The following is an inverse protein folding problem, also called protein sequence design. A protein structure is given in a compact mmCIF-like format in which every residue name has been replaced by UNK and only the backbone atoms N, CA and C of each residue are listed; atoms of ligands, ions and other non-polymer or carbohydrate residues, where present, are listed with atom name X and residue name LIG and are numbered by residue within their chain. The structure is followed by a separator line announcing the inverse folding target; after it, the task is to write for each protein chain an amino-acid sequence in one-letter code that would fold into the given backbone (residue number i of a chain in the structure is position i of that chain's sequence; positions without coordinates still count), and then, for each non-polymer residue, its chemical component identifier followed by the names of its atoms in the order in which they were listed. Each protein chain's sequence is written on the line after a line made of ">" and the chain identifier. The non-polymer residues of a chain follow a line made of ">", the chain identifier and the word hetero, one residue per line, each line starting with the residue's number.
data_IF_926357534400
#
_entry.id   IF_926357534400
#
_cell.length_a   1.000
_cell.length_b   1.000
_cell.length_c   1.000
_cell.angle_alpha   90.00
_cell.angle_beta   90.00
_cell.angle_gamma   90.00
#
_symmetry.space_group_name_H-M   'P 1'
#
loop_
_entity.id
_entity.type
_entity.pdbx_description
1 polymer ?
#
# COMPACT_ATOMS: atom_id res chain seq x y z
N UNK A 1 -1.66 -20.83 41.96
CA UNK A 1 -1.85 -19.32 40.96
C UNK A 1 -2.15 -20.23 39.99
N UNK A 2 -3.29 -20.50 39.83
CA UNK A 2 -3.54 -21.37 38.58
C UNK A 2 -4.88 -20.43 38.12
N UNK A 3 -4.94 -19.44 37.57
CA UNK A 3 -6.72 -18.54 36.93
C UNK A 3 -6.24 -19.50 35.65
N UNK A 4 -7.50 -20.43 35.48
CA UNK A 4 -8.23 -20.79 34.21
C UNK A 4 -8.96 -19.78 33.40
N UNK A 5 -8.57 -18.30 33.11
CA UNK A 5 -8.60 -17.17 32.19
C UNK A 5 -8.95 -17.85 30.70
N UNK A 6 -10.17 -17.70 30.46
CA UNK A 6 -11.09 -18.28 29.13
C UNK A 6 -9.94 -17.81 28.30
N UNK A 7 -9.16 -17.66 27.47
CA UNK A 7 -8.41 -17.28 26.34
C UNK A 7 -8.91 -16.83 25.17
N UNK A 8 -9.83 -17.24 24.94
CA UNK A 8 -11.28 -17.20 24.29
C UNK A 8 -12.16 -17.82 24.40
N UNK A 9 -13.76 -17.38 23.36
CA UNK A 9 -14.47 -17.61 23.75
C UNK A 9 -15.29 -17.33 22.22
N UNK A 10 -15.44 -18.77 21.27
CA UNK A 10 -16.37 -18.62 20.49
C UNK A 10 -17.66 -18.82 19.82
N UNK A 11 -18.49 -18.05 19.51
CA UNK A 11 -20.08 -17.84 19.83
C UNK A 11 -20.90 -18.25 18.42
N UNK A 12 -21.21 -19.56 18.32
CA UNK A 12 -22.10 -19.66 16.84
C UNK A 12 -23.13 -19.03 17.19
N UNK A 13 -23.88 -18.89 16.34
CA UNK A 13 -25.61 -18.15 16.16
C UNK A 13 -26.04 -19.18 14.76
N UNK A 14 -26.33 -20.05 15.01
CA UNK A 14 -26.88 -20.62 13.91
C UNK A 14 -28.45 -20.65 13.77
N UNK A 15 -28.61 -19.76 12.35
CA UNK A 15 -30.48 -19.91 12.53
C UNK A 15 -30.70 -21.01 11.31
N UNK A 16 -31.89 -21.80 11.63
CA UNK A 16 -32.26 -22.82 10.56
C UNK A 16 -32.51 -22.10 9.15
N UNK A 17 -32.55 -22.57 8.02
CA UNK A 17 -32.86 -22.34 6.78
C UNK A 17 -34.50 -22.21 7.05
N UNK A 18 -35.54 -20.87 6.51
CA UNK A 18 -36.57 -21.14 6.31
C UNK A 18 -37.18 -21.56 5.82
N UNK A 19 -36.93 -21.64 4.29
CA UNK A 19 -37.25 -22.54 3.03
C UNK A 19 -36.11 -23.44 3.08
N UNK A 20 -35.67 -24.55 3.66
CA UNK A 20 -35.03 -25.85 2.71
C UNK A 20 -34.85 -26.36 1.21
N UNK A 21 -36.31 -26.37 0.80
CA UNK A 21 -36.31 -26.95 -1.12
C UNK A 21 -35.78 -25.90 -1.90
N UNK A 22 -35.82 -24.10 -1.26
CA UNK A 22 -35.67 -23.17 -2.35
C UNK A 22 -34.12 -23.54 -2.75
N UNK A 23 -34.64 -23.79 -4.50
CA UNK A 23 -33.30 -23.69 -5.20
C UNK A 23 -32.71 -22.17 -5.61
N UNK A 24 -31.82 -21.18 -5.75
CA UNK A 24 -30.98 -19.97 -5.68
C UNK A 24 -30.93 -19.70 -7.66
N UNK A 25 -31.39 -18.80 -7.51
CA UNK A 25 -30.70 -18.76 -9.58
C UNK A 25 -28.94 -17.88 -9.35
N UNK A 26 -28.53 -18.31 -9.57
CA UNK A 26 -26.96 -17.83 -9.96
C UNK A 26 -26.87 -16.62 -10.16
N UNK A 27 -27.71 -15.87 -11.42
CA UNK A 27 -27.97 -14.28 -11.69
C UNK A 27 -28.21 -13.63 -10.21
N UNK A 28 -29.33 -14.29 -9.61
CA UNK A 28 -29.85 -13.22 -8.47
C UNK A 28 -28.68 -12.99 -7.65
N UNK A 29 -28.24 -14.34 -7.23
CA UNK A 29 -26.93 -14.08 -6.16
C UNK A 29 -25.82 -13.06 -6.55
N UNK A 30 -25.31 -13.23 -7.43
CA UNK A 30 -24.40 -12.30 -8.32
C UNK A 30 -24.67 -10.95 -8.10
N UNK A 31 -25.93 -10.74 -8.44
CA UNK A 31 -26.92 -8.58 -8.34
C UNK A 31 -26.96 -8.78 -6.81
N UNK A 32 -27.29 -9.69 -5.72
CA UNK A 32 -27.33 -9.20 -4.42
C UNK A 32 -26.04 -9.06 -3.69
N UNK A 33 -24.78 -9.88 -4.29
CA UNK A 33 -23.64 -9.46 -3.82
C UNK A 33 -23.44 -8.44 -3.57
N UNK A 34 -22.88 -7.84 -4.62
CA UNK A 34 -22.01 -6.41 -4.44
C UNK A 34 -22.79 -5.39 -3.91
N UNK A 35 -24.47 -5.56 -3.39
CA UNK A 35 -24.88 -4.24 -2.83
C UNK A 35 -24.67 -4.72 -1.32
N UNK A 36 -25.08 -6.10 -1.05
CA UNK A 36 -24.68 -6.06 0.12
C UNK A 36 -22.97 -5.80 1.20
N UNK A 37 -22.26 -6.39 0.05
CA UNK A 37 -20.98 -5.90 0.63
C UNK A 37 -20.85 -4.31 0.58
N UNK A 38 -21.36 -3.50 -0.21
CA UNK A 38 -21.55 -1.86 -0.03
C UNK A 38 -22.06 -1.57 1.23
N UNK A 39 -23.21 -2.31 1.53
CA UNK A 39 -24.08 -2.21 2.63
C UNK A 39 -23.20 -2.20 4.25
N UNK A 40 -22.05 -3.23 4.03
CA UNK A 40 -21.50 -3.76 5.34
C UNK A 40 -19.86 -2.92 5.41
N UNK A 41 -19.18 -2.95 4.41
CA UNK A 41 -18.11 -2.21 4.17
C UNK A 41 -18.21 -1.00 4.95
N UNK A 42 -18.79 0.35 4.64
CA UNK A 42 -18.82 1.13 5.19
C UNK A 42 -18.97 1.18 6.41
N UNK A 43 -20.09 0.38 6.98
CA UNK A 43 -20.04 0.33 8.67
C UNK A 43 -19.29 -0.76 9.11
N UNK A 44 -18.26 -1.28 8.70
CA UNK A 44 -17.47 -2.08 9.63
C UNK A 44 -16.28 -0.56 9.01
N UNK A 45 -16.31 0.04 8.37
CA UNK A 45 -15.01 1.06 8.64
C UNK A 45 -15.35 2.18 10.00
N UNK A 46 -16.98 2.68 9.83
CA UNK A 46 -17.52 3.02 11.13
C UNK A 46 -16.71 2.93 12.34
N UNK A 47 -17.27 1.38 12.74
CA UNK A 47 -16.73 0.75 13.42
C UNK A 47 -15.32 0.67 13.66
N UNK A 48 -13.96 1.20 12.80
CA UNK A 48 -12.54 1.35 13.06
C UNK A 48 -12.40 -0.49 12.80
N UNK A 49 -12.96 -1.84 12.11
CA UNK A 49 -12.32 -2.41 11.33
C UNK A 49 -11.91 -2.05 10.28
N UNK A 50 -10.74 -2.33 9.36
CA UNK A 50 -10.29 -2.03 8.61
C UNK A 50 -9.13 -2.99 8.07
N UNK A 51 -9.17 -3.09 7.01
CA UNK A 51 -7.96 -3.90 6.01
C UNK A 51 -8.41 -5.28 5.85
N UNK A 52 -7.10 -6.39 6.39
CA UNK A 52 -7.66 -7.55 6.21
C UNK A 52 -8.65 -7.96 6.88
N UNK A 53 -8.56 -7.56 8.46
CA UNK A 53 -10.01 -7.42 9.05
C UNK A 53 -11.73 -7.51 8.67
N UNK A 54 -11.40 -6.33 7.95
CA UNK A 54 -12.98 -5.80 7.08
C UNK A 54 -12.83 -6.64 6.21
N UNK A 55 -12.46 -7.15 5.26
CA UNK A 55 -12.41 -8.16 4.19
C UNK A 55 -12.99 -9.39 5.06
N UNK A 56 -12.10 -10.12 5.91
CA UNK A 56 -12.60 -11.23 6.86
C UNK A 56 -14.47 -11.28 7.16
N UNK A 57 -14.47 -9.88 7.84
CA UNK A 57 -15.66 -9.41 8.23
C UNK A 57 -17.33 -9.41 6.91
N UNK A 58 -16.43 -8.98 5.59
CA UNK A 58 -17.53 -8.93 4.67
C UNK A 58 -17.64 -10.23 4.09
N UNK A 59 -16.88 -11.52 4.32
CA UNK A 59 -16.96 -13.05 4.28
C UNK A 59 -18.12 -13.50 5.00
N UNK A 60 -18.91 -13.16 5.76
CA UNK A 60 -19.91 -13.54 6.47
C UNK A 60 -21.36 -13.03 5.75
N UNK A 61 -21.46 -11.96 5.94
CA UNK A 61 -22.77 -11.27 5.31
C UNK A 61 -22.29 -11.77 3.74
N UNK A 62 -21.84 -11.87 2.74
CA UNK A 62 -21.70 -11.98 1.63
C UNK A 62 -21.82 -14.09 1.23
N UNK A 63 -21.21 -14.84 2.21
CA UNK A 63 -22.40 -16.18 2.44
C UNK A 63 -23.58 -16.21 3.19
N UNK A 64 -24.10 -15.38 3.28
CA UNK A 64 -25.62 -15.24 3.60
C UNK A 64 -26.00 -15.29 2.45
N UNK A 65 -25.70 -14.60 1.73
CA UNK A 65 -26.61 -14.79 0.37
C UNK A 65 -26.38 -15.88 -0.24
N UNK A 66 -25.53 -16.51 -0.16
CA UNK A 66 -25.68 -17.89 -0.86
C UNK A 66 -26.09 -19.14 0.17
N UNK A 67 -25.86 -19.05 1.09
CA UNK A 67 -26.78 -20.02 2.41
C UNK A 67 -28.02 -20.20 2.67
N UNK A 68 -28.90 -19.21 2.24
CA UNK A 68 -29.88 -18.91 2.37
C UNK A 68 -30.62 -20.17 1.56
N UNK A 69 -29.87 -20.72 0.27
CA UNK A 69 -30.54 -21.85 -0.62
C UNK A 69 -30.13 -23.09 -0.18
N UNK A 70 -30.60 -23.89 -1.19
CA UNK A 70 -30.57 -25.12 -0.98
C UNK A 70 -29.33 -25.98 -1.66
N UNK A 71 -29.50 -25.30 -3.09
CA UNK A 71 -28.44 -25.58 -4.33
C UNK A 71 -28.76 -24.32 -4.96
N UNK A 72 -27.66 -23.72 -5.49
CA UNK A 72 -27.63 -22.50 -6.68
C UNK A 72 -26.94 -23.15 -8.10
N UNK A 73 -27.98 -22.78 -9.22
CA UNK A 73 -27.33 -22.97 -10.16
C UNK A 73 -28.21 -21.81 -11.18
N UNK A 74 -26.97 -22.59 -12.14
CA UNK A 74 -27.01 -21.51 -13.43
C UNK A 74 -28.16 -21.80 -14.27
N UNK A 75 -28.43 -20.63 -15.34
CA UNK A 75 -29.72 -20.72 -16.39
C UNK A 75 -29.36 -22.38 -17.10
N UNK A 76 -28.25 -23.17 -16.70
CA UNK A 76 -27.78 -24.29 -17.76
C UNK A 76 -28.19 -25.39 -16.69
N UNK A 77 -29.31 -25.59 -15.57
CA UNK A 77 -29.05 -25.95 -14.58
C UNK A 77 -27.61 -26.84 -14.01
N UNK A 78 -26.39 -26.31 -13.74
CA UNK A 78 -25.25 -26.56 -13.78
C UNK A 78 -25.32 -26.00 -11.85
N UNK A 79 -25.18 -27.07 -11.12
CA UNK A 79 -24.81 -26.31 -9.68
C UNK A 79 -23.74 -26.27 -9.30
N UNK A 80 -23.95 -24.70 -8.69
CA UNK A 80 -22.74 -24.19 -8.47
C UNK A 80 -21.63 -23.97 -7.20
N UNK A 81 -20.60 -24.33 -7.23
CA UNK A 81 -19.71 -24.83 -6.00
C UNK A 81 -20.05 -23.70 -4.73
N UNK A 82 -19.53 -23.68 -3.64
CA UNK A 82 -19.02 -23.29 -3.20
C UNK A 82 -17.47 -22.12 -3.57
N UNK A 83 -17.31 -23.13 -3.56
CA UNK A 83 -15.74 -22.41 -3.97
C UNK A 83 -15.79 -21.75 -5.38
N UNK A 84 -16.66 -22.42 -6.54
CA UNK A 84 -16.41 -20.98 -7.50
C UNK A 84 -17.37 -19.67 -6.97
N UNK A 85 -17.95 -19.87 -5.77
CA UNK A 85 -18.83 -18.31 -5.26
C UNK A 85 -17.61 -17.57 -4.31
N UNK A 86 -17.02 -18.33 -3.86
CA UNK A 86 -15.29 -17.46 -3.02
C UNK A 86 -15.19 -16.70 -4.03
N UNK A 87 -14.70 -16.68 -5.32
CA UNK A 87 -13.99 -16.83 -6.34
C UNK A 87 -14.29 -14.74 -6.61
N UNK A 88 -15.68 -14.97 -6.50
CA UNK A 88 -16.55 -13.72 -6.87
C UNK A 88 -16.74 -12.90 -5.91
N UNK A 89 -17.14 -13.51 -4.80
CA UNK A 89 -16.98 -13.01 -2.96
C UNK A 89 -15.95 -12.38 -2.68
N UNK A 90 -14.71 -12.89 -3.33
CA UNK A 90 -13.23 -12.23 -3.26
C UNK A 90 -13.16 -11.11 -4.01
N UNK A 91 -13.22 -11.20 -4.93
CA UNK A 91 -13.11 -10.19 -6.61
C UNK A 91 -14.38 -8.94 -5.68
N UNK A 92 -15.72 -9.43 -5.38
CA UNK A 92 -16.31 -8.16 -4.86
C UNK A 92 -16.13 -7.74 -3.93
N UNK A 93 -15.51 -8.04 -3.00
CA UNK A 93 -14.79 -7.70 -1.64
C UNK A 93 -13.73 -6.43 -1.76
N UNK A 94 -12.46 -7.04 -2.75
CA UNK A 94 -11.64 -6.28 -2.84
C UNK A 94 -11.82 -5.15 -3.14
N UNK A 95 -12.79 -5.21 -4.47
CA UNK A 95 -13.38 -4.06 -5.32
C UNK A 95 -14.15 -3.09 -4.82
N UNK A 96 -14.68 -3.53 -3.10
CA UNK A 96 -15.68 -2.60 -2.36
C UNK A 96 -14.44 -1.60 -1.91
N UNK A 97 -13.78 -2.96 -1.32
CA UNK A 97 -12.45 -2.22 -0.48
C UNK A 97 -11.86 -0.85 -0.86
N UNK A 98 -11.25 -1.59 -2.65
CA UNK A 98 -10.27 -0.49 -3.08
C UNK A 98 -11.18 0.91 -3.21
N UNK A 99 -12.57 0.66 -3.86
CA UNK A 99 -13.47 1.81 -3.98
C UNK A 99 -13.64 2.51 -2.63
N UNK A 100 -13.73 2.18 -1.43
CA UNK A 100 -13.51 2.69 -0.18
C UNK A 100 -11.98 3.54 0.59
N UNK A 101 -10.87 2.49 0.05
CA UNK A 101 -9.79 3.41 -0.09
C UNK A 101 -9.47 4.95 -0.99
N UNK A 102 -10.02 4.16 -1.69
CA UNK A 102 -10.43 5.27 -3.11
C UNK A 102 -11.05 6.52 -2.73
N UNK A 103 -12.19 6.35 -1.99
CA UNK A 103 -13.27 7.44 -1.80
C UNK A 103 -14.33 7.43 -2.64
N UNK A 104 -14.57 6.52 -3.76
CA UNK A 104 -15.09 6.24 -5.20
C UNK A 104 -14.57 6.63 -6.40
N UNK A 105 -13.27 7.43 -6.14
CA UNK A 105 -12.53 7.53 -7.25
C UNK A 105 -12.26 6.09 -7.74
N UNK A 106 -12.55 5.82 -9.52
CA UNK A 106 -12.41 4.72 -10.41
C UNK A 106 -11.43 4.11 -10.37
N UNK A 107 -10.78 2.80 -9.58
CA UNK A 107 -10.17 1.95 -9.16
C UNK A 107 -9.43 1.51 -10.06
N UNK A 108 -10.83 0.74 -11.02
CA UNK A 108 -9.81 0.27 -12.56
C UNK A 108 -9.09 0.38 -13.09
N UNK A 109 -8.06 1.71 -13.26
CA UNK A 109 -7.78 2.16 -14.18
C UNK A 109 -5.82 2.29 -13.62
N UNK A 110 -5.71 1.20 -12.10
CA UNK A 110 -4.60 1.68 -11.53
C UNK A 110 -3.70 -0.02 -11.96
N UNK A 111 -2.72 0.50 -11.96
CA UNK A 111 -1.99 -1.26 -12.16
C UNK A 111 -1.98 -2.03 -11.02
N UNK A 112 -1.42 -3.18 -11.32
CA UNK A 112 -1.56 -4.43 -9.96
C UNK A 112 -0.73 -4.04 -8.91
N UNK A 113 0.76 -3.66 -8.71
CA UNK A 113 1.07 -2.95 -7.70
C UNK A 113 0.90 -1.60 -7.02
N UNK A 114 -0.06 -0.95 -7.81
CA UNK A 114 -0.14 0.40 -6.87
C UNK A 114 -1.44 -0.45 -6.29
N UNK A 115 -2.84 -1.80 -6.66
CA UNK A 115 -3.71 -2.14 -6.06
C UNK A 115 -3.17 -2.68 -4.66
N UNK A 116 -2.32 -3.30 -4.52
CA UNK A 116 -1.79 -4.16 -3.92
C UNK A 116 -0.92 -3.21 -2.37
N UNK A 117 -0.15 -2.38 -3.07
CA UNK A 117 0.36 -1.68 -1.99
C UNK A 117 -0.56 -0.94 -1.21
N UNK A 118 -1.63 -0.06 -1.81
CA UNK A 118 -2.78 0.26 -1.35
C UNK A 118 -3.35 -0.48 0.27
N UNK A 119 -4.04 -1.64 -0.73
CA UNK A 119 -4.59 -2.85 0.33
C UNK A 119 -3.47 -3.02 1.56
N UNK A 120 -1.93 -3.27 1.09
CA UNK A 120 -1.73 -3.76 2.25
C UNK A 120 -1.36 -2.12 3.49
N UNK A 121 -1.19 -1.10 2.77
CA UNK A 121 -0.65 -0.04 3.68
C UNK A 121 -2.46 0.28 4.26
N UNK A 122 -3.37 -0.24 3.58
CA UNK A 122 -4.65 0.00 4.50
C UNK A 122 -4.57 -1.14 5.39
N UNK A 123 -4.36 -2.40 5.14
CA UNK A 123 -4.21 -3.53 6.41
C UNK A 123 -3.35 -2.65 7.33
N UNK A 124 -2.16 -2.28 6.96
CA UNK A 124 -1.07 -2.15 8.30
C UNK A 124 -1.45 -0.85 9.34
N UNK A 125 -2.51 0.28 8.83
CA UNK A 125 -2.85 1.75 8.93
C UNK A 125 -4.36 0.94 10.48
N UNK A 126 -4.58 0.22 9.67
CA UNK A 126 -5.63 -0.91 10.46
C UNK A 126 -5.13 -1.15 11.91
N UNK A 127 -3.80 -2.04 11.68
CA UNK A 127 -3.27 -2.79 12.87
C UNK A 127 -2.44 -1.75 13.74
N UNK A 128 -2.19 -0.48 13.10
CA UNK A 128 -1.71 0.52 14.03
C UNK A 128 -2.50 1.77 14.62
N UNK A 129 -3.64 1.95 13.91
CA UNK A 129 -4.97 2.28 14.81
C UNK A 129 -5.58 1.44 15.83
N UNK A 130 -5.79 0.39 15.65
CA UNK A 130 -7.11 -0.94 16.11
C UNK A 130 -6.03 -1.24 17.33
N UNK A 131 -6.57 -0.91 18.36
CA UNK A 131 -6.05 -1.08 19.61
C UNK A 131 -5.62 -2.66 20.02
N UNK A 132 -4.57 -2.89 20.24
CA UNK A 132 -3.53 -3.94 19.89
C UNK A 132 -4.05 -5.01 21.58
N UNK A 133 -4.56 -6.35 20.84
CA UNK A 133 -4.45 -7.25 21.69
C UNK A 133 -4.13 -8.30 20.09
N UNK A 134 -3.28 -8.54 19.79
CA UNK A 134 -2.79 -9.74 18.79
C UNK A 134 -1.01 -9.82 18.91
N UNK A 135 -0.38 -10.52 19.40
CA UNK A 135 0.94 -9.89 20.02
C UNK A 135 1.66 -10.91 18.70
N UNK A 136 2.60 -9.50 17.91
CA UNK A 136 3.90 -9.69 17.97
C UNK A 136 4.30 -8.36 18.34
N UNK A 137 4.64 -8.88 19.86
CA UNK A 137 6.24 -8.26 20.79
C UNK A 137 7.41 -8.39 20.07
N UNK A 138 7.11 -6.94 19.54
CA UNK A 138 8.74 -6.26 18.67
C UNK A 138 9.46 -5.78 20.38
N UNK A 139 10.24 -6.17 21.55
CA UNK A 139 10.41 -6.41 22.33
C UNK A 139 11.32 -5.00 22.26
N UNK A 140 10.14 -3.73 22.80
CA UNK A 140 10.67 -2.58 23.29
C UNK A 140 11.36 -2.87 24.63
N UNK A 141 12.70 -2.64 24.48
CA UNK A 141 13.62 -2.86 25.34
C UNK A 141 14.76 -2.21 24.59
N UNK A 142 15.15 -0.71 25.24
CA UNK A 142 16.29 -0.03 24.59
C UNK A 142 16.34 0.85 23.38
N UNK A 143 16.12 2.18 23.92
CA UNK A 143 17.01 3.76 22.35
C UNK A 143 16.43 4.01 22.08
N UNK A 144 16.20 5.28 22.24
CA UNK A 144 15.55 6.37 21.00
C UNK A 144 16.60 6.04 19.14
N UNK A 145 15.63 5.53 18.52
CA UNK A 145 15.69 5.34 17.47
C UNK A 145 14.91 5.23 16.24
N UNK A 146 14.33 6.43 15.50
CA UNK A 146 13.47 6.97 14.38
C UNK A 146 12.86 5.44 14.07
N UNK A 147 11.63 5.38 13.74
CA UNK A 147 10.72 4.08 13.17
C UNK A 147 11.53 4.09 11.16
N UNK A 148 12.59 3.49 11.18
CA UNK A 148 13.65 2.76 10.17
C UNK A 148 14.15 2.13 9.91
N UNK A 149 13.65 1.16 9.06
CA UNK A 149 13.86 -0.30 8.65
C UNK A 149 13.62 -1.93 9.25
N UNK A 150 11.86 -1.60 9.37
CA UNK A 150 11.48 -3.00 9.67
C UNK A 150 10.11 -2.76 9.12
N UNK A 151 9.34 -1.15 8.79
CA UNK A 151 7.91 -0.96 9.06
C UNK A 151 7.06 -1.50 8.50
N UNK A 152 6.84 -2.22 7.06
CA UNK A 152 5.42 -3.06 6.37
C UNK A 152 5.58 -4.52 6.57
N UNK A 153 5.41 -5.50 7.50
CA UNK A 153 5.78 -6.63 7.69
C UNK A 153 3.82 -7.05 7.45
N UNK A 154 3.49 -7.80 7.16
CA UNK A 154 2.31 -8.43 7.56
C UNK A 154 2.49 -10.00 7.32
N UNK A 155 1.60 -10.93 8.15
CA UNK A 155 1.52 -12.44 8.38
C UNK A 155 1.06 -12.75 6.52
N UNK A 156 1.95 -13.77 6.30
CA UNK A 156 2.28 -14.18 4.52
C UNK A 156 0.49 -14.70 4.21
N UNK A 157 -0.21 -15.36 5.52
CA UNK A 157 -1.82 -15.89 5.16
C UNK A 157 -2.15 -14.44 4.41
N UNK A 158 -2.13 -13.54 5.63
CA UNK A 158 -3.26 -12.35 5.17
C UNK A 158 -2.49 -11.48 4.09
N UNK A 159 -1.07 -11.71 3.59
CA UNK A 159 -1.02 -10.97 1.79
C UNK A 159 -1.15 -11.81 1.03
N UNK A 160 -1.03 -13.17 1.09
CA UNK A 160 -1.53 -14.30 0.09
C UNK A 160 -2.95 -14.14 -0.12
N UNK A 161 -3.72 -13.73 0.64
CA UNK A 161 -5.33 -13.56 0.56
C UNK A 161 -5.81 -12.29 -0.26
N UNK A 162 -4.52 -11.35 0.52
CA UNK A 162 -5.28 -10.27 -0.32
C UNK A 162 -4.59 -10.52 -1.70
N UNK A 163 -3.69 -10.81 -2.54
CA UNK A 163 -2.88 -11.29 -3.24
C UNK A 163 -4.32 -11.34 -3.90
N UNK A 164 -4.01 -13.10 -4.14
CA UNK A 164 -5.73 -13.54 -4.40
C UNK A 164 -6.82 -13.00 -4.76
N UNK A 165 -6.93 -12.13 -3.68
CA UNK A 165 -8.54 -11.38 -4.42
C UNK A 165 -8.41 -10.47 -5.46
N UNK A 166 -7.02 -10.07 -5.30
CA UNK A 166 -6.61 -9.09 -6.39
C UNK A 166 -5.77 -9.28 -7.73
N UNK A 167 -5.94 -10.77 -8.15
CA UNK A 167 -5.70 -11.58 -8.63
C UNK A 167 -4.10 -11.38 -8.90
N UNK A 168 -2.94 -10.89 -7.97
CA UNK A 168 -2.35 -10.63 -8.05
C UNK A 168 -0.97 -12.03 -7.98
N UNK A 169 -0.46 -11.98 -8.71
CA UNK A 169 0.61 -13.27 -8.32
C UNK A 169 1.84 -12.54 -7.54
N UNK A 170 2.04 -12.66 -6.08
CA UNK A 170 3.10 -12.23 -5.64
C UNK A 170 4.67 -12.36 -5.77
N UNK A 171 4.48 -13.69 -7.04
CA UNK A 171 5.86 -14.13 -7.71
C UNK A 171 6.46 -13.39 -8.75
N UNK A 172 5.46 -12.53 -8.86
CA UNK A 172 5.50 -11.18 -10.07
C UNK A 172 6.17 -10.31 -9.57
N UNK A 173 6.11 -10.10 -9.12
CA UNK A 173 6.87 -8.85 -7.91
C UNK A 173 7.70 -8.48 -7.27
N UNK A 174 8.95 -8.92 -7.39
CA UNK A 174 9.85 -9.37 -6.38
C UNK A 174 10.66 -8.29 -5.63
N UNK A 175 10.41 -6.94 -6.49
CA UNK A 175 10.94 -5.75 -6.76
C UNK A 175 9.57 -4.92 -5.48
N UNK A 176 8.71 -5.51 -5.21
CA UNK A 176 7.99 -4.84 -4.33
C UNK A 176 7.31 -5.75 -2.86
N UNK A 177 7.72 -6.90 -2.74
CA UNK A 177 7.49 -7.39 -1.40
C UNK A 177 8.86 -8.54 -1.26
N UNK A 178 9.32 -8.41 -0.34
CA UNK A 178 9.89 -9.97 0.28
C UNK A 178 9.50 -10.77 0.96
N UNK A 179 9.24 -11.96 0.63
CA UNK A 179 9.25 -12.84 1.82
C UNK A 179 9.84 -13.63 2.06
N UNK A 180 9.89 -13.77 3.78
CA UNK A 180 10.71 -14.13 5.02
C UNK A 180 10.37 -14.91 5.43
N UNK A 181 9.75 -16.34 5.63
CA UNK A 181 9.84 -17.42 6.22
C UNK A 181 8.36 -17.08 7.06
N UNK A 182 7.05 -17.34 6.51
CA UNK A 182 5.97 -17.26 7.33
C UNK A 182 5.61 -15.51 7.13
N UNK A 183 6.51 -14.34 6.96
CA UNK A 183 6.18 -12.97 7.26
C UNK A 183 6.25 -12.57 5.63
N UNK A 184 5.44 -12.12 4.79
CA UNK A 184 5.29 -10.86 4.35
C UNK A 184 5.95 -9.76 4.28
N UNK A 185 7.09 -8.44 3.54
CA UNK A 185 6.88 -7.54 3.63
C UNK A 185 7.02 -6.56 2.63
N UNK A 186 6.35 -5.59 2.53
CA UNK A 186 6.26 -4.08 1.63
C UNK A 186 7.73 -3.99 1.78
N UNK A 187 8.49 -3.42 0.88
CA UNK A 187 9.55 -3.06 0.49
C UNK A 187 9.88 -1.59 1.05
N UNK A 188 10.17 -1.09 1.78
CA UNK A 188 10.08 0.45 1.96
C UNK A 188 11.08 1.40 0.40
N UNK A 189 10.29 2.52 0.06
CA UNK A 189 10.86 3.12 -0.83
C UNK A 189 12.29 3.44 -1.03
N UNK A 190 13.00 3.68 0.08
CA UNK A 190 14.77 3.52 0.20
C UNK A 190 15.13 2.67 -0.82
N UNK A 191 14.46 1.26 -0.55
CA UNK A 191 14.93 0.22 -0.73
C UNK A 191 14.70 -0.51 -2.37
N UNK A 192 13.49 0.27 -2.73
CA UNK A 192 13.05 0.65 -4.09
C UNK A 192 13.85 1.46 -4.72
N UNK A 193 14.94 2.02 -4.30
CA UNK A 193 15.68 2.99 -5.31
C UNK A 193 16.98 2.36 -6.36
N UNK A 194 16.88 1.16 -5.85
CA UNK A 194 18.12 0.47 -6.47
C UNK A 194 17.06 -0.29 -8.10
N UNK A 195 16.37 -0.19 -8.04
CA UNK A 195 14.99 -1.12 -9.50
C UNK A 195 14.61 0.31 -9.70
N UNK A 196 14.27 1.27 -9.04
CA UNK A 196 13.60 2.10 -9.95
C UNK A 196 14.54 3.22 -10.64
N UNK A 197 15.82 3.58 -9.83
CA UNK A 197 16.93 3.99 -10.54
C UNK A 197 18.25 2.27 -10.78
N UNK A 198 17.62 2.16 -12.33
CA UNK A 198 18.83 1.39 -12.79
C UNK A 198 20.43 1.56 -12.62
N UNK A 199 21.20 0.40 -12.04
CA UNK A 199 22.83 0.62 -11.53
C UNK A 199 23.54 1.99 -12.77
N UNK A 200 23.22 2.14 -12.81
CA UNK A 200 23.72 3.52 -13.91
C UNK A 200 23.94 4.95 -12.94
N UNK A 201 22.68 4.52 -12.38
CA UNK A 201 22.22 6.01 -11.72
C UNK A 201 22.57 5.71 -9.92
N UNK A 202 24.41 6.24 -10.04
CA UNK A 202 25.09 6.21 -8.77
C UNK A 202 24.47 7.33 -7.69
N UNK A 203 23.57 6.77 -7.13
CA UNK A 203 23.31 7.89 -6.47
C UNK A 203 24.35 7.72 -4.85
N UNK A 204 25.13 8.03 -5.23
CA UNK A 204 26.22 9.06 -3.69
C UNK A 204 25.00 9.66 -2.93
N UNK A 205 25.28 8.90 -1.90
CA UNK A 205 24.32 9.58 -0.38
C UNK A 205 25.21 11.02 -0.19
N UNK A 206 24.07 12.64 -0.64
CA UNK A 206 25.08 13.80 -0.06
C UNK A 206 25.64 13.21 1.65
N UNK A 207 26.07 12.61 1.91
CA UNK A 207 27.03 12.55 3.34
C UNK A 207 27.60 13.41 3.65
N UNK A 208 27.31 14.55 4.33
CA UNK A 208 27.97 15.22 5.86
C UNK A 208 29.43 16.10 5.57
N UNK A 209 29.47 16.70 4.74
CA UNK A 209 30.33 18.19 5.02
C UNK A 209 30.80 17.71 6.47
N UNK A 210 31.62 17.15 6.98
CA UNK A 210 32.19 17.48 8.53
C UNK A 210 32.82 18.57 8.39
N UNK A 211 33.05 19.72 8.92
CA UNK A 211 33.66 20.98 9.19
C UNK A 211 35.08 20.46 9.28
N UNK A 212 36.20 20.87 8.19
CA UNK A 212 37.31 20.79 7.77
C UNK A 212 37.76 22.43 8.74
N UNK A 213 37.86 22.56 10.27
CA UNK A 213 38.58 23.28 10.27
C UNK A 213 39.70 23.99 10.05
N UNK A 214 39.75 25.05 9.28
CA UNK A 214 40.64 26.05 8.46
C UNK A 214 41.81 26.28 9.62
N UNK A 215 42.97 25.75 9.87
CA UNK A 215 44.47 25.74 10.67
C UNK A 215 45.02 27.02 9.67
N UNK A 216 45.27 28.26 9.94
CA UNK A 216 45.87 29.22 9.21
C UNK A 216 47.53 28.90 9.67
N UNK A 217 48.23 28.88 8.94
CA UNK A 217 49.30 28.83 8.58
C UNK A 217 49.93 30.79 8.68
N UNK A 218 51.34 30.71 9.68
CA UNK A 218 51.82 31.79 9.97
C UNK A 218 52.40 33.26 8.63
N UNK A 219 52.55 32.56 7.62
CA UNK A 219 52.73 33.85 6.40
C UNK A 219 51.94 33.93 5.93
N UNK A 220 51.38 35.29 5.92
CA UNK A 220 49.91 35.60 5.39
C UNK A 220 50.63 36.18 3.45
N UNK A 221 49.71 35.59 2.84
CA UNK A 221 49.85 36.11 0.92
C UNK A 221 48.43 35.05 0.58
N UNK A 222 47.62 36.00 0.52
CA UNK A 222 46.58 35.19 -0.33
C UNK A 222 46.68 35.61 -1.91
N UNK A 223 47.15 33.83 -2.66
CA UNK A 223 46.76 33.64 -3.75
C UNK A 223 45.29 33.51 -3.91
N UNK A 224 45.02 34.51 -5.51
CA UNK A 224 43.57 33.86 -5.77
C UNK A 224 43.52 32.81 -7.03
N UNK A 225 43.45 31.58 -6.15
CA UNK A 225 43.05 30.91 -7.33
C UNK A 225 41.71 30.95 -7.15
N UNK A 226 41.03 31.52 -8.03
CA UNK A 226 39.88 31.60 -8.51
C UNK A 226 40.05 29.64 -9.35
N UNK A 227 40.17 28.92 -8.72
CA UNK A 227 39.66 27.56 -9.36
C UNK A 227 38.17 27.98 -9.49
N UNK A 228 37.47 28.67 -10.82
CA UNK A 228 35.91 28.16 -10.97
C UNK A 228 35.81 26.63 -11.06
N UNK A 229 35.42 26.06 -10.03
CA UNK A 229 34.46 24.85 -10.07
C UNK A 229 33.08 25.14 -11.07
N UNK A 230 33.66 25.11 -12.05
CA UNK A 230 33.05 24.82 -13.21
C UNK A 230 32.01 23.28 -12.62
N UNK A 231 31.18 23.61 -12.00
CA UNK A 231 30.56 22.56 -11.45
C UNK A 231 29.14 22.14 -12.68
N UNK A 232 29.93 21.62 -13.53
CA UNK A 232 29.27 20.81 -14.99
C UNK A 232 28.02 20.36 -14.52
N UNK A 233 27.25 20.85 -14.87
CA UNK A 233 25.72 20.61 -13.93
C UNK A 233 25.59 19.23 -14.81
N UNK A 234 25.96 18.12 -14.23
CA UNK A 234 25.84 16.56 -15.05
C UNK A 234 24.42 16.16 -15.67
N UNK A 235 24.04 16.47 -16.95
CA UNK A 235 23.07 16.75 -17.92
C UNK A 235 22.77 15.29 -18.32
N UNK A 236 23.16 14.08 -17.45
CA UNK A 236 22.24 12.56 -17.47
C UNK A 236 21.99 11.84 -16.24
N UNK A 237 21.28 12.15 -15.61
CA UNK A 237 20.54 11.17 -14.55
C UNK A 237 18.94 11.70 -14.98
N UNK A 238 18.61 11.16 -15.94
CA UNK A 238 16.84 10.76 -16.33
C UNK A 238 16.75 9.73 -16.13
N UNK A 239 16.07 9.63 -14.89
CA UNK A 239 15.30 8.12 -14.68
C UNK A 239 14.80 8.04 -15.77
N UNK A 240 14.52 6.94 -16.66
CA UNK A 240 13.55 6.35 -17.27
C UNK A 240 12.08 6.42 -16.20
N UNK A 241 11.22 6.93 -16.75
CA UNK A 241 9.77 7.02 -16.22
C UNK A 241 9.45 6.01 -15.76
N UNK A 242 8.89 5.63 -14.50
CA UNK A 242 8.69 4.35 -14.10
C UNK A 242 7.36 4.06 -14.39
N UNK A 243 7.50 2.31 -15.22
CA UNK A 243 6.25 1.57 -15.83
C UNK A 243 5.22 1.69 -15.09
N UNK A 244 5.36 2.17 -13.96
CA UNK A 244 3.81 2.32 -13.83
C UNK A 244 3.32 3.38 -12.98
N UNK A 245 1.94 3.74 -12.23
CA UNK A 245 1.80 4.83 -11.81
C UNK A 245 2.81 4.85 -10.50
N UNK A 246 2.98 4.29 -9.60
CA UNK A 246 3.12 3.68 -8.46
C UNK A 246 4.67 3.86 -8.43
N UNK A 247 5.38 3.66 -9.45
CA UNK A 247 6.73 3.35 -9.60
C UNK A 247 7.27 5.07 -10.09
N UNK A 248 5.90 5.98 -10.74
CA UNK A 248 6.35 7.50 -10.74
C UNK A 248 6.39 8.22 -9.83
N UNK A 249 5.39 7.49 -8.91
CA UNK A 249 5.58 8.25 -7.50
C UNK A 249 6.44 7.82 -6.71
N UNK A 250 6.52 7.15 -6.19
CA UNK A 250 8.20 6.48 -5.67
C UNK A 250 9.39 7.19 -6.14
N UNK A 251 9.58 7.11 -7.26
CA UNK A 251 10.84 8.07 -7.79
C UNK A 251 10.19 9.70 -7.57
N UNK A 252 9.78 9.93 -7.56
CA UNK A 252 9.14 11.47 -7.20
C UNK A 252 9.34 11.77 -5.72
N UNK A 253 8.60 10.75 -4.66
CA UNK A 253 9.44 10.54 -3.53
C UNK A 253 10.46 10.65 -3.37
N UNK A 254 11.55 10.13 -3.75
CA UNK A 254 13.01 9.54 -3.85
C UNK A 254 13.70 10.90 -3.67
N UNK A 255 13.17 11.19 -5.33
CA UNK A 255 13.87 12.67 -6.00
C UNK A 255 14.19 13.26 -4.80
N UNK A 256 12.75 14.01 -4.09
CA UNK A 256 12.00 14.76 -3.17
C UNK A 256 13.25 14.49 -1.69
N UNK A 257 13.05 13.13 -1.40
CA UNK A 257 14.12 12.83 -0.10
C UNK A 257 15.39 13.06 -0.41
N UNK A 258 15.79 13.31 -1.78
CA UNK A 258 17.69 13.59 -1.96
C UNK A 258 17.56 14.97 -2.20
N UNK A 259 16.72 15.79 -1.72
CA UNK A 259 17.00 17.50 -2.20
C UNK A 259 16.87 17.64 -3.39
N UNK A 260 17.00 17.08 -4.48
CA UNK A 260 16.84 17.48 -6.15
C UNK A 260 15.51 18.05 -6.42
N UNK A 261 15.23 19.37 -6.01
CA UNK A 261 14.05 20.30 -6.62
C UNK A 261 14.13 20.09 -7.87
N UNK A 262 15.03 20.23 -8.27
CA UNK A 262 14.92 20.90 -10.20
C UNK A 262 15.04 19.60 -11.16
N UNK A 263 15.61 18.56 -10.14
CA UNK A 263 14.86 17.17 -11.16
C UNK A 263 13.88 16.84 -11.00
N UNK A 264 13.16 17.19 -10.10
CA UNK A 264 11.83 16.78 -9.56
C UNK A 264 10.71 17.61 -10.27
N UNK A 265 11.09 18.98 -10.59
CA UNK A 265 10.24 20.15 -11.19
C UNK A 265 10.53 19.13 -12.65
N UNK A 266 11.57 18.76 -13.26
CA UNK A 266 11.21 18.31 -14.89
C UNK A 266 11.01 17.28 -14.77
N UNK A 267 10.83 16.00 -13.91
CA UNK A 267 10.40 14.74 -13.92
C UNK A 267 8.74 15.08 -14.01
N UNK A 268 8.03 16.32 -12.71
CA UNK A 268 7.08 16.44 -12.75
C UNK A 268 6.25 17.41 -14.30
N UNK A 269 7.24 18.19 -15.10
CA UNK A 269 6.16 19.07 -15.82
C UNK A 269 7.22 18.67 -17.61
N UNK A 270 8.56 18.28 -17.37
CA UNK A 270 8.94 17.88 -18.92
C UNK A 270 8.44 16.51 -18.99
N UNK A 271 8.90 15.36 -18.09
CA UNK A 271 8.55 14.36 -18.50
C UNK A 271 7.29 13.94 -18.59
N UNK A 272 6.39 14.95 -17.93
CA UNK A 272 4.58 15.13 -18.12
C UNK A 272 3.90 14.33 -16.82
N UNK A 273 4.65 13.84 -16.02
CA UNK A 273 4.05 12.86 -15.31
C UNK A 273 3.34 13.34 -14.61
N UNK A 274 3.22 15.25 -13.75
CA UNK A 274 2.41 15.31 -13.19
C UNK A 274 1.27 15.59 -13.79
N UNK A 275 1.03 15.98 -15.46
CA UNK A 275 -0.15 15.91 -16.23
C UNK A 275 -1.50 14.84 -15.55
N UNK A 276 -0.13 13.69 -15.68
CA UNK A 276 -1.27 12.66 -15.82
C UNK A 276 -2.21 12.45 -14.20
N UNK A 277 -3.45 12.58 -14.15
CA UNK A 277 -4.39 12.91 -13.34
C UNK A 277 -4.14 11.33 -12.21
N UNK A 278 -3.65 10.39 -13.17
CA UNK A 278 -4.00 9.15 -12.08
C UNK A 278 -3.32 9.10 -11.10
N UNK A 279 -1.90 9.83 -11.05
CA UNK A 279 -0.59 10.15 -10.77
C UNK A 279 -1.01 10.81 -9.30
N UNK A 280 -1.85 11.60 -9.11
CA UNK A 280 -2.51 12.46 -8.33
C UNK A 280 -3.53 12.02 -7.44
N UNK A 281 -4.67 10.76 -8.03
CA UNK A 281 -5.36 10.06 -8.10
C UNK A 281 -4.66 9.01 -6.28
N UNK A 282 -3.79 8.54 -7.04
CA UNK A 282 -2.92 7.46 -6.27
C UNK A 282 -2.63 8.02 -4.84
N UNK A 283 -1.27 9.25 -5.19
CA UNK A 283 -0.95 9.68 -4.39
C UNK A 283 -1.19 10.43 -3.17
N UNK A 284 -3.06 10.82 -2.97
CA UNK A 284 -3.71 11.39 -1.87
C UNK A 284 -4.38 10.02 -1.37
N UNK A 285 -4.49 8.99 -1.09
CA UNK A 285 -4.58 7.85 -0.66
C UNK A 285 -3.82 7.28 -0.16
N UNK A 286 -2.46 7.13 -0.99
CA UNK A 286 -1.11 6.96 -0.31
C UNK A 286 -0.54 7.35 0.85
N UNK A 287 -0.75 9.37 0.97
CA UNK A 287 -0.55 9.92 1.67
C UNK A 287 -1.20 9.71 3.16
N UNK A 288 -2.64 9.43 3.25
CA UNK A 288 -3.53 8.99 3.88
C UNK A 288 -3.19 7.31 4.90
N UNK A 289 -2.62 6.37 3.79
CA UNK A 289 -2.45 5.05 4.58
C UNK A 289 -1.37 4.84 4.98
N UNK A 290 0.15 5.78 4.59
CA UNK A 290 1.75 5.77 4.94
C UNK A 290 1.13 6.06 6.87
N UNK A 291 1.87 5.51 7.71
CA UNK A 291 1.51 5.16 9.03
C UNK A 291 2.51 6.97 8.94
N UNK A 292 2.10 7.22 10.05
CA UNK A 292 2.77 8.64 11.05
C UNK A 292 3.96 8.19 11.51
N UNK A 293 4.65 9.39 10.98
CA UNK A 293 6.15 9.37 11.76
C UNK A 293 7.41 8.45 10.40
N UNK A 294 6.57 8.19 8.99
CA UNK A 294 7.88 7.85 8.64
C UNK A 294 8.41 8.71 7.23
N UNK A 295 9.52 8.22 6.98
CA UNK A 295 10.12 9.20 5.44
C UNK A 295 9.04 9.38 4.63
N UNK A 296 8.45 8.10 4.20
CA UNK A 296 7.27 8.33 2.83
C UNK A 296 6.19 9.14 3.13
N UNK A 297 5.57 9.04 4.55
CA UNK A 297 4.35 9.96 4.37
C UNK A 297 4.90 11.46 4.27
N UNK A 298 5.89 11.90 4.91
CA UNK A 298 6.87 13.17 4.59
C UNK A 298 7.30 13.93 3.07
N UNK A 299 7.64 12.48 2.50
CA UNK A 299 8.01 12.73 1.13
C UNK A 299 6.87 12.93 0.03
N UNK A 300 5.35 11.87 0.54
CA UNK A 300 4.39 12.14 -0.29
C UNK A 300 3.70 13.47 -0.28
N UNK A 301 3.76 13.73 1.19
CA UNK A 301 2.96 14.94 1.58
C UNK A 301 3.98 16.20 0.78
N UNK A 302 5.28 16.61 0.59
CA UNK A 302 6.44 17.28 -0.03
C UNK A 302 5.85 17.17 -1.68
N UNK A 303 5.84 16.07 -2.17
CA UNK A 303 5.31 15.92 -3.47
C UNK A 303 4.17 16.91 -3.71
N UNK A 304 3.12 16.47 -3.10
CA UNK A 304 1.60 17.06 -2.83
C UNK A 304 2.10 18.40 -2.72
N UNK A 305 2.58 19.21 -2.26
CA UNK A 305 2.62 20.58 -1.75
C UNK A 305 3.31 21.47 -2.80
N UNK A 306 4.01 20.66 -3.65
CA UNK A 306 4.40 21.13 -4.85
C UNK A 306 3.97 20.73 -6.14
N UNK A 307 2.67 20.18 -6.56
CA UNK A 307 1.38 20.20 -7.06
C UNK A 307 0.90 21.89 -7.18
N UNK A 308 0.79 22.34 -6.03
CA UNK A 308 0.14 23.14 -5.40
C UNK A 308 1.31 24.57 -6.01
N UNK A 309 2.12 24.15 -5.83
CA UNK A 309 3.81 25.19 -6.44
C UNK A 309 3.95 25.33 -7.78
N UNK A 310 3.49 24.46 -8.41
CA UNK A 310 3.88 24.17 -9.98
C UNK A 310 2.60 24.35 -10.75
N UNK A 311 1.55 24.81 -10.05
CA UNK A 311 0.38 24.80 -11.05
C UNK A 311 -0.40 23.57 -11.95
N UNK A 312 0.06 22.77 -11.27
CA UNK A 312 -0.56 21.08 -11.88
C UNK A 312 -1.51 20.57 -11.39
#
# INVERSE_FOLDING_TARGET
>A
MNSAVLASSIHLVCRPRQNPDRVGEWRDVLHELPGRIHEWMPHLVEENIVGADAIFSCLGPAMEIFSRYSSVEKASGEQVTLGEYMEYVWAAVTNEALDTIFAGADATGFEEDARLTAMWLWTLSASANGNGNGGTQADASASNKAPGAGGFALEYDAARKIAQGLEVHLESLPHLVEIEKGKARLLPVEERKQYLFSKDDTFAPIGSKKEKTKQTTLSGEPTDAEEETDIERDPKIHPAAGMTVLDRIHQAMLLFGDGRSDALKRFLVEDGVGQDTRFWRLAEPLHKLYPGGTSEKRWIEGVLARKKGLGL
#
